data_IF_190014609442
#
_entry.id   IF_190014609442
#
_cell.length_a   1.000
_cell.length_b   1.000
_cell.length_c   1.000
_cell.angle_alpha   90.00
_cell.angle_beta   90.00
_cell.angle_gamma   90.00
#
_symmetry.space_group_name_H-M   'P 1'
#
loop_
_entity.id
_entity.type
_entity.pdbx_description
1 polymer ?
#
# COMPACT_ATOMS: atom_id res chain seq x y z
N UNK A 1 -4.52 19.04 -14.05
CA UNK A 1 -3.04 18.84 -14.13
C UNK A 1 -2.88 17.36 -14.01
N UNK A 2 -2.53 16.41 -14.03
CA UNK A 2 -1.82 15.12 -13.19
C UNK A 2 -0.26 15.18 -13.41
N UNK A 3 0.33 14.99 -11.99
CA UNK A 3 1.98 14.82 -11.66
C UNK A 3 2.57 13.62 -11.89
N UNK A 4 3.07 13.15 -13.43
CA UNK A 4 3.53 11.92 -13.37
C UNK A 4 4.99 11.87 -12.74
N UNK A 5 5.97 11.00 -11.97
CA UNK A 5 7.16 10.81 -11.66
C UNK A 5 7.39 9.44 -11.78
N UNK A 6 8.35 8.51 -12.00
CA UNK A 6 8.66 7.49 -12.34
C UNK A 6 10.23 7.33 -10.97
N UNK A 7 9.64 6.27 -10.26
CA UNK A 7 10.77 6.27 -8.66
C UNK A 7 11.68 4.67 -9.96
N UNK A 8 12.82 4.87 -9.51
CA UNK A 8 13.96 3.66 -10.13
C UNK A 8 14.72 3.53 -8.85
N UNK A 9 14.79 1.89 -8.21
CA UNK A 9 15.27 1.86 -7.04
C UNK A 9 16.00 0.60 -7.50
N UNK A 10 17.62 0.72 -7.43
CA UNK A 10 18.33 0.20 -7.68
C UNK A 10 17.92 -0.96 -6.50
N UNK A 11 18.27 -2.68 -6.34
CA UNK A 11 18.24 -3.16 -5.21
C UNK A 11 19.48 -3.97 -5.86
N UNK A 12 20.59 -4.52 -4.50
CA UNK A 12 21.34 -5.58 -5.21
C UNK A 12 20.78 -7.11 -4.61
N UNK A 13 19.57 -7.18 -5.35
CA UNK A 13 18.70 -8.33 -4.80
C UNK A 13 17.87 -9.10 -6.49
N UNK A 14 18.27 -10.35 -6.29
CA UNK A 14 17.49 -11.23 -7.80
C UNK A 14 15.92 -10.76 -7.44
N UNK A 15 15.27 -10.56 -8.39
CA UNK A 15 13.62 -10.96 -8.56
C UNK A 15 12.78 -11.85 -7.69
N UNK A 16 13.66 -12.97 -7.05
CA UNK A 16 13.12 -13.56 -6.58
C UNK A 16 13.36 -13.69 -5.05
N UNK A 17 14.46 -12.99 -5.04
CA UNK A 17 14.65 -12.75 -3.36
C UNK A 17 14.20 -11.07 -2.81
N UNK A 18 13.78 -10.32 -3.82
CA UNK A 18 13.03 -9.15 -3.50
C UNK A 18 11.43 -9.97 -3.39
N UNK A 19 11.09 -10.91 -3.23
CA UNK A 19 9.34 -11.13 -3.29
C UNK A 19 9.46 -11.53 -2.11
N UNK A 20 10.15 -12.08 -1.75
CA UNK A 20 10.68 -12.88 -0.57
C UNK A 20 11.09 -11.43 0.60
N UNK A 21 11.38 -10.82 0.64
CA UNK A 21 12.14 -9.27 1.16
C UNK A 21 11.05 -8.23 1.56
N UNK A 22 9.72 -8.43 0.08
CA UNK A 22 8.83 -7.60 -0.04
C UNK A 22 7.38 -8.02 0.67
N UNK A 23 7.52 -9.26 1.24
CA UNK A 23 6.05 -10.06 1.61
C UNK A 23 6.90 -10.22 2.91
N UNK A 24 7.81 -9.99 3.73
CA UNK A 24 8.27 -9.57 5.08
C UNK A 24 8.34 -8.22 5.37
N UNK A 25 8.81 -7.58 4.65
CA UNK A 25 8.77 -5.95 4.83
C UNK A 25 7.41 -5.30 4.96
N UNK A 26 6.40 -5.98 4.14
CA UNK A 26 4.44 -5.39 4.52
C UNK A 26 4.47 -5.68 5.47
N UNK A 27 4.65 -7.21 5.93
CA UNK A 27 4.09 -8.20 7.50
C UNK A 27 4.93 -7.49 8.45
N UNK A 28 5.99 -6.83 8.63
CA UNK A 28 6.83 -6.39 9.62
C UNK A 28 6.06 -4.76 9.39
N UNK A 29 6.34 -3.99 8.75
CA UNK A 29 5.62 -2.53 8.84
C UNK A 29 4.42 -3.10 9.19
N UNK A 30 3.26 -3.60 8.90
CA UNK A 30 2.08 -3.93 9.49
C UNK A 30 1.51 -4.09 11.18
N UNK A 31 3.48 -4.83 11.04
CA UNK A 31 3.24 -4.81 12.75
C UNK A 31 3.62 -3.37 13.55
N UNK A 32 4.90 -2.80 13.25
CA UNK A 32 5.16 -1.98 13.50
C UNK A 32 4.36 -0.64 13.06
N UNK A 33 3.39 -0.43 13.00
CA UNK A 33 2.08 0.65 12.27
C UNK A 33 1.18 -0.22 13.42
N UNK A 34 0.91 -1.49 13.93
CA UNK A 34 -0.20 -1.97 14.57
C UNK A 34 0.10 -1.22 16.09
N UNK A 35 1.24 -1.14 16.77
CA UNK A 35 1.68 -0.79 18.09
C UNK A 35 1.64 0.57 18.28
N UNK A 36 1.77 1.49 17.31
CA UNK A 36 1.22 2.94 17.79
C UNK A 36 -0.35 3.74 17.54
N UNK A 37 -1.40 2.65 17.62
CA UNK A 37 -2.41 3.21 18.11
C UNK A 37 -3.70 3.95 16.79
N UNK A 38 -2.48 4.18 15.55
CA UNK A 38 -3.04 4.92 14.66
C UNK A 38 -2.99 3.80 13.57
N UNK A 39 -4.22 3.13 12.84
CA UNK A 39 -3.97 1.67 12.26
C UNK A 39 -4.30 1.70 11.06
N UNK A 40 -3.79 1.14 10.40
CA UNK A 40 -4.02 0.49 8.77
C UNK A 40 -5.36 -0.71 8.81
N UNK A 41 -6.30 -0.16 8.33
CA UNK A 41 -7.74 -1.72 8.60
C UNK A 41 -7.23 -2.48 7.35
N UNK A 42 -7.31 -3.64 7.43
CA UNK A 42 -7.36 -4.78 6.15
C UNK A 42 -8.60 -4.79 6.20
N UNK A 43 -9.59 -4.08 4.97
CA UNK A 43 -10.78 -4.58 4.95
C UNK A 43 -11.21 -5.59 4.10
N UNK A 44 -10.40 -5.80 2.81
CA UNK A 44 -10.74 -7.06 2.00
C UNK A 44 -8.99 -7.37 1.32
N UNK A 45 -8.77 -9.17 1.52
CA UNK A 45 -7.63 -9.66 1.11
C UNK A 45 -8.47 -11.07 0.28
N UNK A 46 -8.03 -10.84 -1.07
CA UNK A 46 -8.70 -12.02 -1.83
C UNK A 46 -7.75 -12.34 -2.85
N UNK A 47 -7.66 -13.58 -2.89
CA UNK A 47 -7.43 -13.96 -4.69
C UNK A 47 -8.07 -13.27 -5.93
N UNK A 48 -7.35 -12.63 -6.98
CA UNK A 48 -8.01 -12.13 -8.03
C UNK A 48 -7.49 -12.78 -9.41
N UNK A 49 -7.68 -12.71 -10.37
CA UNK A 49 -7.29 -12.79 -11.94
C UNK A 49 -7.37 -11.57 -12.87
N UNK A 50 -6.26 -11.37 -13.54
CA UNK A 50 -6.19 -10.57 -14.63
C UNK A 50 -6.14 -11.05 -15.94
N UNK A 51 -6.69 -11.28 -16.94
CA UNK A 51 -6.07 -11.66 -18.25
C UNK A 51 -4.92 -11.03 -19.12
N UNK A 52 -3.95 -9.72 -18.86
CA UNK A 52 -3.06 -9.74 -18.69
C UNK A 52 -1.64 -10.08 -17.91
N UNK A 53 -2.16 -10.23 -16.70
CA UNK A 53 -1.08 -10.52 -15.65
C UNK A 53 -1.46 -11.73 -15.02
N UNK A 54 -1.96 -12.57 -14.88
CA UNK A 54 -2.51 -13.84 -14.55
C UNK A 54 -2.87 -13.69 -13.00
N UNK A 55 -2.84 -14.87 -12.31
CA UNK A 55 -3.05 -14.88 -10.64
C UNK A 55 -2.39 -13.79 -9.91
N UNK A 56 -2.92 -13.64 -9.06
CA UNK A 56 -2.56 -12.08 -7.89
C UNK A 56 -3.44 -11.78 -7.03
N UNK A 57 -3.17 -10.89 -6.23
CA UNK A 57 -4.34 -11.12 -4.49
C UNK A 57 -4.37 -9.33 -4.93
N UNK A 58 -5.85 -9.24 -4.53
CA UNK A 58 -6.17 -8.09 -4.19
C UNK A 58 -6.27 -7.63 -2.75
N UNK A 59 -5.83 -6.35 -2.49
CA UNK A 59 -5.91 -6.06 -1.00
C UNK A 59 -6.35 -4.30 -1.16
N UNK A 60 -7.59 -4.09 -0.35
CA UNK A 60 -8.32 -2.94 -0.34
C UNK A 60 -7.59 -2.85 1.69
N UNK A 61 -7.29 -1.25 1.92
CA UNK A 61 -6.93 -1.03 3.33
C UNK A 61 -7.62 0.13 3.16
N UNK A 62 -8.15 0.53 4.36
CA UNK A 62 -7.93 1.99 5.05
C UNK A 62 -7.46 2.29 5.91
N UNK A 63 -6.26 3.53 5.48
CA UNK A 63 -5.21 3.87 6.25
C UNK A 63 -5.87 5.60 7.26
N UNK A 64 -5.65 5.15 8.45
CA UNK A 64 -6.23 6.39 9.64
C UNK A 64 -4.71 7.52 9.49
N UNK A 65 -4.59 8.22 8.95
CA UNK A 65 -3.83 9.40 8.87
C UNK A 65 -3.83 10.78 9.57
N UNK A 66 -5.46 11.04 10.36
CA UNK A 66 -5.43 11.91 11.49
C UNK A 66 -3.72 12.80 12.15
N UNK A 67 -3.39 11.77 12.80
CA UNK A 67 -1.85 12.61 13.84
C UNK A 67 -0.93 12.11 13.25
N UNK A 68 -1.08 11.88 11.90
CA UNK A 68 0.07 11.82 11.33
C UNK A 68 0.77 13.14 10.49
N UNK A 69 -0.39 13.65 9.85
CA UNK A 69 -0.43 14.91 8.87
C UNK A 69 0.53 16.13 9.84
N UNK A 70 1.46 16.78 8.72
CA UNK A 70 1.68 17.97 9.56
C UNK A 70 0.39 18.95 9.86
N UNK A 71 0.82 19.93 10.78
CA UNK A 71 -0.60 20.73 11.48
C UNK A 71 -1.26 21.28 10.39
N UNK A 72 -1.09 22.27 9.52
CA UNK A 72 -1.32 23.23 8.18
C UNK A 72 -2.26 22.25 7.74
N UNK A 73 -1.98 20.77 7.73
CA UNK A 73 -3.00 20.22 6.49
C UNK A 73 -3.91 19.56 7.67
N UNK A 74 -3.72 19.37 8.82
CA UNK A 74 -4.89 18.79 9.54
C UNK A 74 -5.97 20.12 9.84
N UNK A 75 -5.18 21.41 9.87
CA UNK A 75 -6.28 22.57 10.05
C UNK A 75 -7.52 22.05 8.47
N UNK A 76 -6.97 21.92 7.60
CA UNK A 76 -7.69 22.20 6.54
C UNK A 76 -8.73 20.59 6.04
N UNK A 77 -8.37 19.64 7.15
CA UNK A 77 -9.19 18.09 6.44
C UNK A 77 -10.10 17.94 7.47
N UNK A 78 -10.64 17.36 7.45
CA UNK A 78 -11.84 16.68 8.88
C UNK A 78 -11.37 15.80 9.61
N UNK A 79 -11.97 16.11 11.52
CA UNK A 79 -11.19 15.45 12.27
C UNK A 79 -10.68 13.92 11.74
N UNK A 80 -11.95 13.32 10.93
CA UNK A 80 -11.98 11.97 10.91
C UNK A 80 -11.82 11.41 9.81
N UNK A 81 -11.01 11.10 8.75
CA UNK A 81 -10.64 11.06 7.59
C UNK A 81 -10.34 9.66 7.40
N UNK A 82 -10.20 9.00 6.29
CA UNK A 82 -9.41 7.96 5.81
C UNK A 82 -8.51 7.80 4.65
N UNK A 83 -7.81 7.03 3.98
CA UNK A 83 -7.58 6.97 3.08
C UNK A 83 -7.38 5.49 2.50
N UNK A 84 -8.40 5.28 1.34
CA UNK A 84 -8.69 3.99 0.81
C UNK A 84 -7.22 3.85 -0.29
N UNK A 85 -6.45 2.84 0.51
CA UNK A 85 -5.61 1.85 -0.86
C UNK A 85 -6.22 0.83 -1.13
N UNK A 86 -6.53 0.60 -2.61
CA UNK A 86 -6.32 -0.44 -3.22
C UNK A 86 -5.21 -1.18 -3.84
N UNK A 87 -5.43 -2.40 -4.19
CA UNK A 87 -3.86 -2.73 -4.50
C UNK A 87 -4.16 -3.95 -5.52
N UNK A 88 -3.40 -4.64 -6.17
CA UNK A 88 -3.49 -6.15 -7.05
C UNK A 88 -2.00 -5.73 -6.88
N UNK A 89 -1.63 -7.36 -6.48
CA UNK A 89 -0.60 -7.76 -6.61
C UNK A 89 -0.54 -8.80 -7.55
N UNK A 90 -0.13 -9.09 -8.70
CA UNK A 90 0.72 -9.67 -9.62
C UNK A 90 2.11 -10.19 -10.18
N UNK A 91 2.80 -10.01 -8.63
CA UNK A 91 4.31 -10.49 -8.54
C UNK A 91 5.02 -10.94 -9.72
N UNK A 92 6.03 -10.17 -10.64
CA UNK A 92 6.47 -8.80 -10.50
C UNK A 92 5.93 -7.57 -10.72
N UNK A 93 4.54 -7.62 -11.16
CA UNK A 93 3.75 -6.00 -11.50
C UNK A 93 2.82 -5.75 -10.18
N UNK A 94 2.68 -4.65 -9.77
CA UNK A 94 2.08 -4.06 -8.93
C UNK A 94 0.86 -3.44 -9.21
N UNK A 95 0.22 -2.87 -9.05
CA UNK A 95 -1.03 -1.82 -9.11
C UNK A 95 -1.63 -1.68 -7.63
N UNK A 96 -1.48 0.31 -7.91
CA UNK A 96 -2.15 0.70 -6.01
C UNK A 96 -2.65 1.93 -7.06
N UNK A 97 -3.64 2.12 -6.86
CA UNK A 97 -4.79 3.17 -7.12
C UNK A 97 -6.53 2.58 -7.63
N UNK A 98 -7.08 3.35 -9.00
CA UNK A 98 -8.10 2.77 -9.22
C UNK A 98 -7.97 2.23 -10.09
N UNK A 99 -8.74 1.01 -10.42
CA UNK A 99 -8.48 0.27 -11.55
C UNK A 99 -9.76 0.37 -12.87
#
# INVERSE_FOLDING_TARGET
MVLTKEYRVCMPLTVEEYKIGQLYMIARHSLEQSEEGEGVEVVENKPCEDPVHGKGQYTEKHIHLSSRLPYWIQAICPRVFYVIEKSWNYYPYTLTGEQ
#
